data_IF_121712484277
#
_entry.id   IF_121712484277
#
_cell.length_a   1.000
_cell.length_b   1.000
_cell.length_c   1.000
_cell.angle_alpha   90.00
_cell.angle_beta   90.00
_cell.angle_gamma   90.00
#
_symmetry.space_group_name_H-M   'P 1'
#
loop_
_entity.id
_entity.type
_entity.pdbx_description
1 polymer ?
#
# COMPACT_ATOMS: atom_id res chain seq x y z
N UNK A 1 -48.60 -39.93 7.30
CA UNK A 1 -47.84 -39.29 8.92
C UNK A 1 -47.32 -38.10 7.90
N UNK A 2 -47.92 -37.23 7.87
CA UNK A 2 -47.25 -35.89 7.03
C UNK A 2 -45.85 -35.21 7.70
N UNK A 3 -45.12 -35.18 7.23
CA UNK A 3 -43.63 -34.87 7.70
C UNK A 3 -43.77 -33.90 7.75
N UNK A 4 -43.93 -33.05 8.68
CA UNK A 4 -43.97 -31.37 9.15
C UNK A 4 -42.63 -31.27 9.43
N UNK A 5 -41.89 -30.90 8.76
CA UNK A 5 -40.43 -30.32 8.05
C UNK A 5 -40.45 -29.02 8.90
N UNK A 6 -40.36 -28.57 9.84
CA UNK A 6 -40.04 -27.39 10.65
C UNK A 6 -39.07 -26.64 9.87
N UNK A 7 -39.65 -25.50 9.22
CA UNK A 7 -38.77 -24.93 8.09
C UNK A 7 -38.13 -24.13 8.98
N UNK A 8 -36.43 -24.10 9.32
CA UNK A 8 -35.59 -23.08 10.36
C UNK A 8 -35.58 -21.70 9.92
N UNK A 9 -35.73 -21.07 10.64
CA UNK A 9 -36.21 -19.38 10.19
C UNK A 9 -35.62 -18.57 11.12
N UNK A 10 -34.03 -18.77 11.28
CA UNK A 10 -33.72 -17.93 12.41
C UNK A 10 -33.92 -15.98 12.16
N UNK A 11 -33.41 -15.86 12.84
CA UNK A 11 -33.98 -13.99 12.41
C UNK A 11 -32.76 -13.30 11.93
N UNK A 12 -31.46 -13.56 11.63
CA UNK A 12 -30.59 -13.77 10.91
C UNK A 12 -30.04 -14.71 10.28
N UNK A 13 -29.31 -14.21 9.46
CA UNK A 13 -28.69 -15.30 8.71
C UNK A 13 -27.44 -16.28 9.47
N UNK A 14 -27.86 -17.90 9.66
CA UNK A 14 -26.61 -18.18 10.51
C UNK A 14 -25.52 -18.90 9.41
N UNK A 15 -24.60 -18.84 9.13
CA UNK A 15 -23.55 -20.29 8.73
C UNK A 15 -23.15 -21.35 9.76
N UNK A 16 -23.41 -22.62 9.43
CA UNK A 16 -23.25 -23.14 10.55
C UNK A 16 -21.85 -24.16 9.87
N UNK A 17 -20.68 -24.55 10.37
CA UNK A 17 -19.32 -25.40 10.55
C UNK A 17 -18.87 -25.91 11.31
N UNK A 18 -18.02 -26.82 11.40
CA UNK A 18 -17.00 -28.19 11.95
C UNK A 18 -16.59 -27.55 13.02
N UNK A 19 -16.60 -27.13 14.10
CA UNK A 19 -15.78 -26.90 15.12
C UNK A 19 -14.17 -27.24 15.53
N UNK A 20 -14.90 -28.62 15.50
CA UNK A 20 -13.27 -29.25 15.93
C UNK A 20 -12.46 -29.40 14.52
N UNK A 21 -12.74 -29.36 13.18
CA UNK A 21 -11.98 -28.98 12.51
C UNK A 21 -11.27 -27.81 12.57
N UNK A 22 -9.90 -27.81 12.65
CA UNK A 22 -8.90 -26.71 12.84
C UNK A 22 -8.92 -25.56 11.27
N UNK A 23 -8.47 -26.30 10.15
CA UNK A 23 -8.95 -25.83 8.97
C UNK A 23 -10.02 -24.74 8.78
N UNK A 24 -11.15 -25.47 9.31
CA UNK A 24 -12.93 -25.01 9.47
C UNK A 24 -12.78 -23.65 10.37
N UNK A 25 -12.33 -24.13 11.12
CA UNK A 25 -11.98 -22.78 12.30
C UNK A 25 -10.86 -21.64 11.11
N UNK A 26 -10.27 -21.72 10.90
CA UNK A 26 -9.03 -20.59 10.33
C UNK A 26 -10.41 -19.70 8.79
N UNK A 27 -11.18 -20.63 8.37
CA UNK A 27 -11.87 -20.16 7.43
C UNK A 27 -12.95 -19.36 8.42
N UNK A 28 -13.80 -20.00 9.53
CA UNK A 28 -14.56 -19.25 9.93
C UNK A 28 -13.92 -18.05 10.57
N UNK A 29 -13.03 -17.60 11.33
CA UNK A 29 -12.17 -16.90 11.74
C UNK A 29 -11.98 -15.44 10.52
N UNK A 30 -12.13 -15.76 9.32
CA UNK A 30 -11.78 -14.99 7.89
C UNK A 30 -13.06 -14.43 7.78
N UNK A 31 -13.66 -15.02 7.68
CA UNK A 31 -15.44 -15.05 7.61
C UNK A 31 -15.94 -13.92 8.83
N UNK A 32 -15.32 -14.40 9.59
CA UNK A 32 -15.68 -13.14 11.23
C UNK A 32 -15.25 -11.78 10.96
N UNK A 33 -13.92 -11.75 10.19
CA UNK A 33 -13.38 -10.87 10.20
C UNK A 33 -13.83 -9.87 9.28
N UNK A 34 -14.79 -10.44 8.47
CA UNK A 34 -15.60 -9.18 7.74
C UNK A 34 -16.20 -8.12 8.16
N UNK A 35 -16.16 -6.98 7.59
CA UNK A 35 -17.14 -5.58 8.42
C UNK A 35 -18.24 -5.64 8.23
N UNK A 36 -19.23 -5.44 9.28
CA UNK A 36 -20.81 -5.77 9.88
C UNK A 36 -21.59 -6.95 9.77
N UNK A 37 -20.33 -7.96 10.70
CA UNK A 37 -21.25 -8.97 11.22
C UNK A 37 -23.08 -9.25 10.79
N UNK A 38 -22.76 -9.50 9.42
CA UNK A 38 -24.56 -9.60 8.78
C UNK A 38 -24.89 -11.03 8.76
N UNK A 39 -23.68 -12.06 9.45
CA UNK A 39 -24.25 -13.63 9.28
C UNK A 39 -23.61 -14.09 10.76
N UNK A 40 -24.45 -14.62 11.53
CA UNK A 40 -23.63 -15.19 12.79
C UNK A 40 -23.33 -16.71 12.29
N UNK A 41 -22.09 -16.72 12.76
CA UNK A 41 -20.82 -18.15 12.12
C UNK A 41 -20.99 -19.01 13.72
N UNK A 42 -22.08 -20.08 13.57
CA UNK A 42 -21.94 -21.05 14.54
C UNK A 42 -21.39 -22.38 14.29
N UNK A 43 -20.49 -22.88 15.55
CA UNK A 43 -20.36 -23.91 14.83
C UNK A 43 -21.23 -25.18 15.62
N UNK A 44 -21.26 -26.59 14.60
CA UNK A 44 -22.68 -27.14 15.05
C UNK A 44 -22.68 -27.65 16.44
N UNK A 45 -21.52 -28.23 17.05
CA UNK A 45 -21.54 -28.38 18.66
C UNK A 45 -22.39 -27.99 19.27
N UNK A 46 -22.31 -26.41 19.04
CA UNK A 46 -23.51 -25.59 20.19
C UNK A 46 -24.29 -25.37 18.89
N UNK A 47 -24.85 -25.42 17.82
CA UNK A 47 -25.80 -25.14 17.73
C UNK A 47 -27.62 -25.31 18.03
N UNK A 48 -27.51 -26.55 18.48
CA UNK A 48 -28.74 -27.16 19.02
C UNK A 48 -28.98 -26.62 20.71
N UNK A 49 -27.81 -25.93 20.86
CA UNK A 49 -27.92 -25.24 22.47
C UNK A 49 -28.57 -23.85 22.50
N UNK A 50 -28.38 -23.97 21.59
CA UNK A 50 -28.90 -22.55 20.99
C UNK A 50 -30.16 -22.22 20.22
N UNK A 51 -30.02 -22.98 19.75
CA UNK A 51 -31.44 -22.87 18.85
C UNK A 51 -31.83 -24.79 18.47
N UNK A 52 -32.87 -25.37 19.35
CA UNK A 52 -33.27 -26.46 19.67
C UNK A 52 -34.14 -26.79 18.36
N UNK A 53 -34.44 -25.96 17.40
CA UNK A 53 -35.19 -26.32 16.64
C UNK A 53 -34.42 -26.49 15.19
N UNK A 54 -33.34 -26.41 15.29
CA UNK A 54 -32.39 -26.24 14.12
C UNK A 54 -32.46 -27.72 13.35
N UNK A 55 -32.50 -28.25 12.19
CA UNK A 55 -32.41 -29.37 10.99
C UNK A 55 -31.20 -30.13 11.88
N UNK A 56 -31.39 -31.30 11.49
CA UNK A 56 -30.31 -32.10 11.87
C UNK A 56 -29.59 -32.92 10.38
N UNK A 57 -28.57 -32.12 10.29
CA UNK A 57 -27.72 -32.15 8.69
C UNK A 57 -26.78 -32.57 9.15
N UNK A 58 -25.73 -33.35 7.98
CA UNK A 58 -24.28 -33.35 8.37
C UNK A 58 -23.12 -32.26 8.42
N UNK A 59 -23.54 -31.83 9.09
CA UNK A 59 -22.66 -30.41 9.19
C UNK A 59 -20.92 -30.68 9.37
N UNK A 60 -20.91 -32.34 9.18
CA UNK A 60 -19.21 -32.22 9.43
C UNK A 60 -18.51 -32.32 8.38
N UNK A 61 -19.69 -32.94 6.99
CA UNK A 61 -18.94 -32.77 5.61
C UNK A 61 -18.76 -31.49 4.73
N UNK A 62 -19.54 -31.04 5.13
CA UNK A 62 -19.61 -29.39 4.70
C UNK A 62 -20.23 -28.69 5.54
N UNK A 63 -20.16 -26.98 5.26
CA UNK A 63 -20.83 -25.95 5.97
C UNK A 63 -22.67 -25.95 5.57
N UNK A 64 -22.96 -25.32 6.33
CA UNK A 64 -24.52 -24.71 6.17
C UNK A 64 -25.11 -23.49 6.39
N UNK A 65 -25.51 -22.54 5.57
CA UNK A 65 -25.94 -21.93 5.49
C UNK A 65 -27.82 -21.60 5.87
N UNK A 66 -28.69 -20.75 6.90
CA UNK A 66 -29.78 -20.97 6.74
C UNK A 66 -30.20 -19.33 6.91
N UNK A 67 -31.35 -19.31 5.99
CA UNK A 67 -31.72 -17.63 5.62
C UNK A 67 -32.74 -17.36 6.87
N UNK A 68 -32.93 -16.35 7.19
CA UNK A 68 -34.28 -15.82 7.30
C UNK A 68 -35.79 -16.23 6.74
N UNK A 69 -35.08 -15.98 5.64
CA UNK A 69 -36.71 -16.48 4.15
C UNK A 69 -36.65 -18.13 4.27
N UNK A 70 -35.99 -19.22 5.76
CA UNK A 70 -36.43 -20.08 5.66
C UNK A 70 -35.59 -21.18 4.36
N UNK A 71 -34.57 -20.88 3.61
CA UNK A 71 -33.69 -21.47 2.82
C UNK A 71 -32.72 -21.84 3.46
N UNK A 72 -32.15 -23.01 3.37
CA UNK A 72 -30.91 -23.69 3.28
C UNK A 72 -30.20 -23.43 2.07
N UNK A 73 -28.77 -23.29 2.62
CA UNK A 73 -27.95 -23.94 1.26
C UNK A 73 -26.42 -24.61 2.00
N UNK A 74 -25.78 -25.44 1.08
CA UNK A 74 -24.49 -26.14 1.65
C UNK A 74 -23.72 -26.17 0.69
N UNK A 75 -22.71 -25.85 0.97
CA UNK A 75 -20.96 -26.48 0.70
C UNK A 75 -20.75 -24.86 -0.33
N UNK A 76 -20.38 -25.19 -1.74
CA UNK A 76 -20.29 -24.18 -2.17
C UNK A 76 -21.13 -22.86 -2.25
N UNK A 77 -22.33 -23.53 -2.38
CA UNK A 77 -23.57 -22.47 -2.58
C UNK A 77 -23.72 -21.81 -1.12
N UNK A 78 -23.64 -22.47 -0.14
CA UNK A 78 -23.69 -21.71 1.04
C UNK A 78 -22.44 -20.73 1.16
N UNK A 79 -21.53 -20.57 0.77
CA UNK A 79 -20.12 -19.41 0.94
C UNK A 79 -20.56 -18.91 -0.51
N UNK A 80 -20.87 -18.72 -1.37
CA UNK A 80 -21.59 -17.64 -2.34
C UNK A 80 -23.04 -16.93 -1.94
N UNK A 81 -23.63 -17.61 -0.95
CA UNK A 81 -24.70 -16.68 -0.34
C UNK A 81 -24.39 -15.83 0.62
N UNK A 82 -23.60 -16.67 1.54
CA UNK A 82 -22.61 -15.77 2.72
C UNK A 82 -21.92 -14.69 1.87
N UNK A 83 -21.49 -14.30 0.69
CA UNK A 83 -20.70 -13.54 0.15
C UNK A 83 -22.24 -12.61 -0.60
N UNK A 84 -23.20 -13.16 -0.75
CA UNK A 84 -23.84 -12.18 -1.35
C UNK A 84 -24.61 -11.03 -0.22
N UNK A 85 -24.52 -11.48 1.39
CA UNK A 85 -24.98 -10.54 1.84
C UNK A 85 -23.87 -9.40 2.28
N UNK A 86 -22.98 -9.34 1.49
CA UNK A 86 -21.78 -8.33 1.80
C UNK A 86 -21.70 -7.35 0.16
N UNK A 87 -22.18 -5.80 0.33
CA UNK A 87 -22.01 -5.13 -0.85
C UNK A 87 -20.15 -5.33 -1.19
N UNK A 88 -20.61 -5.45 -3.23
CA UNK A 88 -19.25 -5.69 -3.89
C UNK A 88 -18.70 -7.39 -3.97
N UNK A 89 -19.06 -8.14 -3.36
CA UNK A 89 -18.98 -9.60 -3.32
C UNK A 89 -20.22 -10.52 -3.76
N UNK A 90 -21.86 -9.58 -4.28
CA UNK A 90 -22.77 -10.50 -4.57
C UNK A 90 -22.49 -11.00 -6.13
N UNK A 91 -21.57 -10.39 -7.14
CA UNK A 91 -21.00 -10.67 -8.66
C UNK A 91 -21.13 -12.65 -8.51
N UNK A 92 -20.29 -12.79 -7.25
CA UNK A 92 -19.84 -14.36 -7.19
C UNK A 92 -21.22 -15.27 -6.70
N UNK A 93 -22.12 -14.63 -6.20
CA UNK A 93 -23.70 -15.38 -6.18
C UNK A 93 -23.95 -15.12 -7.38
N UNK A 94 -24.25 -14.77 -8.13
CA UNK A 94 -25.11 -14.57 -9.26
C UNK A 94 -24.13 -14.93 -10.19
N UNK A 95 -22.45 -15.05 -10.72
CA UNK A 95 -21.78 -16.57 -11.36
C UNK A 95 -22.34 -17.15 -11.27
N UNK A 96 -22.42 -17.79 -10.14
CA UNK A 96 -22.79 -19.18 -9.41
C UNK A 96 -24.52 -19.54 -9.78
N UNK A 97 -25.37 -18.77 -9.84
CA UNK A 97 -26.38 -19.02 -10.28
C UNK A 97 -26.59 -19.07 -11.72
N UNK A 98 -25.94 -17.80 -12.52
CA UNK A 98 -26.23 -17.77 -14.29
C UNK A 98 -25.25 -19.16 -14.68
N UNK A 99 -23.99 -19.17 -14.35
CA UNK A 99 -23.11 -20.40 -15.32
C UNK A 99 -23.20 -21.42 -14.37
N UNK A 100 -23.78 -22.39 -15.07
CA UNK A 100 -23.82 -24.00 -15.15
C UNK A 100 -22.37 -24.73 -14.47
N UNK A 101 -21.26 -24.60 -15.66
CA UNK A 101 -20.17 -24.94 -15.32
C UNK A 101 -19.38 -24.23 -14.36
N UNK A 102 -19.35 -23.27 -13.96
CA UNK A 102 -19.11 -22.24 -12.57
C UNK A 102 -19.45 -23.19 -11.32
N UNK A 103 -20.60 -23.14 -11.36
CA UNK A 103 -21.32 -23.84 -10.04
C UNK A 103 -20.88 -25.09 -10.01
N UNK A 104 -20.66 -26.22 -10.77
CA UNK A 104 -20.34 -27.52 -10.71
C UNK A 104 -18.90 -27.58 -10.36
N UNK A 105 -18.00 -26.58 -11.22
CA UNK A 105 -16.62 -26.34 -10.60
C UNK A 105 -16.30 -26.07 -9.23
N UNK A 106 -16.96 -24.78 -8.65
CA UNK A 106 -16.84 -24.32 -7.31
C UNK A 106 -17.84 -25.61 -6.32
N UNK A 107 -18.40 -26.20 -6.77
CA UNK A 107 -18.98 -27.59 -6.18
C UNK A 107 -17.70 -28.59 -5.48
N UNK A 108 -17.35 -28.92 -6.97
CA UNK A 108 -15.98 -29.99 -6.97
C UNK A 108 -14.65 -29.18 -6.40
N UNK A 109 -14.37 -28.20 -6.21
CA UNK A 109 -13.51 -28.09 -5.87
C UNK A 109 -13.37 -27.67 -4.10
N UNK A 110 -14.75 -26.99 -3.84
CA UNK A 110 -15.26 -27.28 -2.45
C UNK A 110 -15.08 -28.90 -2.29
N UNK A 111 -15.39 -29.90 -2.77
CA UNK A 111 -15.59 -30.80 -2.10
C UNK A 111 -14.29 -31.50 -1.89
N UNK A 112 -13.43 -31.57 -3.14
CA UNK A 112 -12.03 -31.94 -3.21
C UNK A 112 -11.03 -30.90 -2.08
N UNK A 113 -11.15 -29.87 -1.66
CA UNK A 113 -10.51 -29.21 -0.09
C UNK A 113 -11.35 -29.55 1.21
N UNK A 114 -12.92 -30.00 1.11
CA UNK A 114 -13.37 -30.55 2.19
C UNK A 114 -12.98 -32.18 2.31
N UNK A 115 -12.26 -33.02 1.45
CA UNK A 115 -12.05 -34.40 1.54
C UNK A 115 -10.55 -34.60 1.82
N UNK A 116 -9.80 -33.26 1.50
CA UNK A 116 -8.60 -33.11 1.66
C UNK A 116 -8.30 -32.15 2.85
N UNK A 117 -9.12 -32.02 3.98
CA UNK A 117 -8.92 -30.56 5.16
C UNK A 117 -7.18 -30.56 5.18
N UNK A 118 -6.95 -31.70 5.99
CA UNK A 118 -5.50 -31.97 6.55
C UNK A 118 -4.22 -31.44 5.88
N UNK A 119 -4.40 -32.10 4.47
CA UNK A 119 -3.46 -31.23 3.78
C UNK A 119 -3.26 -30.10 3.44
N UNK A 120 -4.78 -29.37 3.41
CA UNK A 120 -4.61 -27.76 2.55
C UNK A 120 -5.00 -27.55 3.92
N UNK A 121 -4.79 -27.77 5.33
CA UNK A 121 -4.69 -27.31 6.72
C UNK A 121 -3.26 -26.71 6.42
N UNK A 122 -1.98 -27.93 6.17
CA UNK A 122 -1.07 -27.74 6.13
C UNK A 122 -0.08 -26.79 5.04
N UNK A 123 -0.98 -27.18 3.85
CA UNK A 123 -1.08 -25.74 2.88
C UNK A 123 -0.76 -24.58 3.10
N UNK A 124 -2.00 -24.61 3.20
CA UNK A 124 -2.33 -23.00 4.07
C UNK A 124 -1.71 -22.60 4.66
N UNK A 125 -1.07 -22.90 6.24
CA UNK A 125 -0.15 -22.90 7.13
C UNK A 125 1.36 -22.27 6.46
N UNK A 126 1.77 -22.91 5.44
CA UNK A 126 3.01 -22.79 4.73
C UNK A 126 2.94 -21.49 3.84
N UNK A 127 2.24 -21.58 3.31
CA UNK A 127 1.70 -20.21 2.51
C UNK A 127 1.20 -19.09 2.86
N UNK A 128 0.25 -18.88 3.84
CA UNK A 128 -0.45 -17.77 4.80
C UNK A 128 -0.38 -17.38 6.39
N UNK A 129 0.50 -18.62 6.95
CA UNK A 129 0.81 -18.06 8.09
C UNK A 129 -0.57 -19.27 8.80
N UNK A 130 -0.11 -18.91 9.61
CA UNK A 130 -1.05 -19.50 11.46
C UNK A 130 -2.68 -18.68 11.25
N UNK A 131 -2.76 -17.85 10.70
CA UNK A 131 -4.20 -16.98 10.27
C UNK A 131 -4.43 -16.90 9.14
N UNK A 132 -6.02 -17.23 8.90
CA UNK A 132 -6.84 -16.85 7.01
C UNK A 132 -6.99 -15.17 7.02
N UNK A 133 -6.85 -14.01 8.51
CA UNK A 133 -7.66 -13.06 8.40
C UNK A 133 -6.85 -12.31 7.19
N UNK A 134 -7.14 -11.47 6.81
CA UNK A 134 -7.44 -10.59 5.78
C UNK A 134 -5.65 -9.68 6.58
N UNK A 135 -4.56 -9.48 5.96
CA UNK A 135 -3.19 -8.95 6.58
C UNK A 135 -3.47 -7.24 6.37
N UNK A 136 -3.31 -7.06 8.04
CA UNK A 136 -3.06 -5.78 8.27
C UNK A 136 -2.06 -4.92 8.05
N UNK A 137 -2.48 -3.65 7.58
CA UNK A 137 -1.15 -3.18 6.92
C UNK A 137 -0.64 -1.86 7.99
N UNK A 138 -1.10 -2.59 9.49
CA UNK A 138 -0.89 -1.58 10.48
C UNK A 138 0.78 -1.24 10.73
N UNK A 139 1.13 -2.54 10.97
CA UNK A 139 2.52 -2.24 11.32
C UNK A 139 3.88 -1.99 10.07
N UNK A 140 3.17 -2.30 9.21
CA UNK A 140 4.03 -2.22 8.08
C UNK A 140 3.95 -0.47 7.70
N UNK A 141 2.95 0.16 8.15
CA UNK A 141 3.03 1.50 7.99
C UNK A 141 3.41 2.51 8.78
N UNK A 142 3.46 2.08 9.92
CA UNK A 142 4.16 2.55 11.67
C UNK A 142 5.54 2.89 11.26
N UNK A 143 6.03 1.48 10.91
CA UNK A 143 7.60 1.26 10.39
C UNK A 143 8.00 2.13 9.46
N UNK A 144 7.23 2.10 7.97
CA UNK A 144 7.27 2.99 6.75
C UNK A 144 7.22 4.32 7.28
N UNK A 145 6.65 4.92 7.86
CA UNK A 145 6.70 6.24 8.69
C UNK A 145 8.30 6.42 9.06
N UNK A 146 8.80 5.78 9.83
CA UNK A 146 10.07 6.21 10.34
C UNK A 146 11.43 5.87 9.59
N UNK A 147 11.30 5.01 8.78
CA UNK A 147 12.31 4.17 7.58
C UNK A 147 12.45 5.60 6.77
N UNK A 148 11.42 6.47 6.28
CA UNK A 148 10.89 7.41 5.24
C UNK A 148 11.63 8.70 6.50
N UNK A 149 11.42 8.78 7.23
CA UNK A 149 12.11 9.80 8.02
C UNK A 149 13.35 9.43 8.44
N UNK A 150 14.19 8.29 8.60
CA UNK A 150 15.31 8.28 8.57
C UNK A 150 15.95 8.48 7.23
N UNK A 151 15.51 8.15 6.28
CA UNK A 151 15.88 8.13 4.85
C UNK A 151 16.36 9.78 4.33
N UNK A 152 14.95 10.74 4.89
CA UNK A 152 15.19 12.09 4.52
C UNK A 152 15.87 12.46 5.42
N UNK A 153 16.76 12.61 6.88
CA UNK A 153 17.19 12.71 7.81
C UNK A 153 18.72 12.78 6.97
N UNK A 154 18.93 11.17 6.38
CA UNK A 154 20.40 11.02 5.74
C UNK A 154 20.52 12.14 4.69
N UNK A 155 19.22 11.86 3.95
CA UNK A 155 19.61 13.03 2.44
C UNK A 155 19.75 14.54 2.95
N UNK A 156 18.98 14.94 4.08
CA UNK A 156 19.62 16.44 4.43
C UNK A 156 20.54 16.58 4.84
N UNK A 157 21.01 15.78 5.66
CA UNK A 157 22.55 16.03 5.86
C UNK A 157 23.40 15.88 5.14
N UNK A 158 23.32 14.34 4.48
CA UNK A 158 24.04 14.17 2.86
C UNK A 158 24.35 15.87 2.30
N UNK A 159 23.35 16.11 1.59
CA UNK A 159 23.06 17.66 1.37
C UNK A 159 23.97 18.50 1.88
N UNK A 160 23.59 18.97 2.77
CA UNK A 160 24.01 19.95 3.70
C UNK A 160 25.38 19.74 4.10
N UNK A 161 26.49 18.62 4.26
CA UNK A 161 27.58 18.57 3.74
C UNK A 161 28.45 19.48 2.60
N UNK A 162 27.20 18.81 1.70
CA UNK A 162 27.70 19.11 -0.06
C UNK A 162 27.55 20.44 -0.38
N UNK A 163 26.49 20.95 0.35
CA UNK A 163 25.83 21.99 -0.72
C UNK A 163 27.09 23.03 -0.79
N UNK A 164 27.69 23.35 0.58
CA UNK A 164 28.81 24.33 0.29
C UNK A 164 29.62 24.76 -0.50
N UNK A 165 30.23 23.46 -1.42
CA UNK A 165 31.03 22.91 -1.93
C UNK A 165 30.16 22.93 -3.70
N UNK A 166 28.80 22.45 -3.31
CA UNK A 166 27.75 22.36 -5.03
C UNK A 166 26.88 23.13 -5.58
N UNK A 167 26.33 23.76 -4.40
CA UNK A 167 25.73 25.21 -4.82
C UNK A 167 25.65 26.53 -3.34
N UNK A 168 26.43 26.53 -2.77
CA UNK A 168 26.38 27.52 -1.91
C UNK A 168 27.32 28.53 -2.82
N UNK A 169 27.28 29.85 -2.75
CA UNK A 169 27.57 30.98 -2.87
C UNK A 169 29.21 30.90 -3.18
N UNK A 170 29.78 30.31 -2.85
CA UNK A 170 31.34 29.94 -3.16
C UNK A 170 31.17 28.61 -3.71
N UNK A 171 30.08 27.73 -4.09
CA UNK A 171 29.85 26.70 -4.73
C UNK A 171 30.40 26.45 -6.25
N UNK A 172 30.31 25.21 -6.93
CA UNK A 172 30.81 25.23 -8.08
C UNK A 172 29.48 25.40 -9.18
N UNK A 173 28.40 25.93 -8.66
CA UNK A 173 27.05 26.36 -9.57
C UNK A 173 26.56 27.21 -8.01
N UNK A 174 26.56 28.46 -8.17
CA UNK A 174 26.03 29.08 -7.05
C UNK A 174 24.62 29.00 -7.10
N UNK A 175 23.77 28.60 -5.82
CA UNK A 175 22.07 28.88 -6.67
C UNK A 175 21.58 30.46 -6.72
N UNK A 176 22.14 31.54 -6.63
CA UNK A 176 21.77 32.60 -7.09
C UNK A 176 22.09 32.86 -7.99
N UNK A 177 22.58 32.10 -8.65
CA UNK A 177 22.64 32.60 -10.29
C UNK A 177 22.01 31.54 -11.21
N UNK A 178 21.36 30.78 -10.30
CA UNK A 178 20.18 30.15 -10.76
C UNK A 178 18.47 30.84 -10.69
N UNK A 179 18.41 31.04 -9.91
CA UNK A 179 17.96 32.25 -9.29
C UNK A 179 17.41 33.79 -10.64
N UNK A 180 18.60 34.32 -10.21
CA UNK A 180 19.20 35.31 -11.48
C UNK A 180 18.40 35.29 -12.73
N UNK A 181 19.03 33.78 -13.30
CA UNK A 181 18.63 33.12 -14.80
C UNK A 181 16.69 33.44 -14.60
N UNK A 182 16.38 32.48 -13.45
CA UNK A 182 15.13 32.47 -13.92
C UNK A 182 14.24 33.83 -13.65
N UNK A 183 15.26 34.49 -12.73
CA UNK A 183 14.59 36.14 -12.76
C UNK A 183 14.39 36.65 -14.41
N UNK A 184 15.71 36.96 -14.78
CA UNK A 184 16.26 37.42 -16.19
C UNK A 184 14.61 36.95 -17.10
N UNK A 185 14.53 35.16 -17.14
CA UNK A 185 13.30 34.75 -18.49
C UNK A 185 12.39 35.42 -17.95
N UNK A 186 11.93 36.10 -16.76
CA UNK A 186 10.01 36.45 -16.23
C UNK A 186 10.21 37.58 -16.96
N UNK A 187 11.07 38.66 -16.97
CA UNK A 187 11.05 39.97 -16.90
C UNK A 187 10.30 40.84 -15.99
N UNK A 188 10.38 41.59 -16.29
CA UNK A 188 9.52 43.23 -15.22
C UNK A 188 7.80 42.75 -14.92
N UNK A 189 7.09 41.63 -14.88
CA UNK A 189 5.59 41.69 -15.48
C UNK A 189 5.50 40.86 -13.80
N UNK A 190 4.28 41.42 -13.27
CA UNK A 190 3.72 41.53 -11.84
C UNK A 190 4.58 40.01 -10.99
N UNK A 191 5.59 40.61 -10.50
CA UNK A 191 6.76 38.94 -10.44
C UNK A 191 6.73 38.05 -9.98
N UNK A 192 6.45 37.55 -8.83
CA UNK A 192 6.36 36.63 -8.02
C UNK A 192 5.65 35.28 -7.91
N UNK A 193 4.38 35.30 -8.91
CA UNK A 193 3.54 34.14 -8.62
C UNK A 193 4.36 33.03 -9.95
N UNK A 194 4.90 33.72 -11.27
CA UNK A 194 5.45 33.34 -12.61
C UNK A 194 7.18 32.76 -12.04
N UNK A 195 7.57 33.37 -11.03
CA UNK A 195 8.78 32.80 -10.56
C UNK A 195 8.41 31.70 -9.28
N UNK A 196 7.77 31.59 -8.77
CA UNK A 196 7.24 30.89 -7.77
C UNK A 196 6.74 29.28 -8.79
N UNK A 197 6.55 29.63 -9.68
CA UNK A 197 5.45 28.78 -10.70
C UNK A 197 6.79 27.96 -11.55
N UNK A 198 8.29 28.76 -11.43
CA UNK A 198 9.24 27.78 -12.62
C UNK A 198 10.53 27.42 -11.49
N UNK A 199 10.11 28.30 -10.11
CA UNK A 199 11.16 27.82 -9.13
C UNK A 199 10.49 27.99 -7.91
N UNK A 200 9.30 26.99 -7.85
CA UNK A 200 8.82 26.56 -6.10
C UNK A 200 10.00 26.47 -5.02
N UNK A 201 10.82 27.76 -4.44
CA UNK A 201 11.79 27.88 -3.74
C UNK A 201 11.20 28.77 -2.46
N UNK A 202 11.96 28.51 -1.62
CA UNK A 202 11.73 29.32 -0.30
C UNK A 202 12.44 30.65 -0.08
N UNK A 203 13.74 30.36 -0.85
CA UNK A 203 14.88 31.52 -1.03
C UNK A 203 14.92 32.68 -1.72
N UNK A 204 14.17 32.78 -2.40
CA UNK A 204 13.31 33.72 -3.10
C UNK A 204 13.24 35.03 -1.76
N UNK A 205 12.11 34.49 -0.78
CA UNK A 205 12.03 35.52 0.54
C UNK A 205 12.96 35.76 1.57
N UNK A 206 14.22 34.51 1.57
CA UNK A 206 15.60 34.17 2.38
C UNK A 206 16.57 34.10 1.26
N UNK A 207 17.44 35.20 0.65
CA UNK A 207 18.66 34.73 0.19
C UNK A 207 19.74 34.88 1.06
N UNK A 208 20.62 34.16 0.54
CA UNK A 208 22.17 33.38 1.21
C UNK A 208 22.24 32.61 1.72
N UNK A 209 23.03 32.24 2.75
CA UNK A 209 23.74 31.26 3.15
C UNK A 209 22.30 30.93 4.74
N UNK A 210 21.74 31.92 5.82
CA UNK A 210 20.96 31.87 6.67
C UNK A 210 19.92 31.17 5.97
N UNK A 211 19.22 31.48 4.53
CA UNK A 211 17.98 30.43 4.38
C UNK A 211 18.06 29.22 4.25
N UNK A 212 19.26 29.21 3.41
CA UNK A 212 19.56 27.54 2.93
C UNK A 212 19.58 26.92 4.76
N UNK A 213 20.50 27.39 5.46
CA UNK A 213 20.87 26.53 6.66
C UNK A 213 19.18 26.46 7.66
N UNK A 214 18.30 27.59 7.49
CA UNK A 214 17.19 27.22 7.89
C UNK A 214 16.40 26.32 6.80
N UNK A 215 16.66 26.69 5.84
CA UNK A 215 15.99 24.94 5.21
C UNK A 215 16.44 23.64 5.64
N UNK A 216 18.06 24.00 6.00
CA UNK A 216 18.66 22.41 6.47
C UNK A 216 18.02 21.98 7.96
N UNK A 217 18.10 23.34 8.57
CA UNK A 217 17.56 22.92 9.78
C UNK A 217 15.80 22.48 10.08
N UNK A 218 15.37 23.14 9.41
CA UNK A 218 13.90 22.71 9.54
C UNK A 218 13.30 21.21 8.36
N UNK A 219 13.98 21.03 7.44
CA UNK A 219 14.05 19.65 6.86
C UNK A 219 14.50 18.56 8.41
N UNK A 220 15.96 19.06 8.81
CA UNK A 220 16.40 17.79 9.61
C UNK A 220 15.14 17.79 10.61
N UNK A 221 14.80 18.95 11.68
CA UNK A 221 13.72 18.63 12.44
C UNK A 221 12.40 18.31 12.27
N UNK A 222 11.71 18.20 10.70
CA UNK A 222 10.56 17.76 10.22
C UNK A 222 10.86 16.30 10.46
N UNK A 223 12.17 15.63 9.32
CA UNK A 223 12.57 14.71 9.30
C UNK A 223 12.87 13.91 10.74
N UNK A 224 12.94 14.47 11.82
CA UNK A 224 13.04 14.15 13.49
C UNK A 224 11.89 13.57 13.65
N UNK A 225 10.71 14.62 13.60
CA UNK A 225 9.39 14.46 13.88
C UNK A 225 8.78 13.62 13.27
N UNK A 226 8.98 13.22 12.23
CA UNK A 226 8.23 12.00 11.13
C UNK A 226 8.73 10.40 11.60
N UNK A 227 10.09 10.68 12.47
CA UNK A 227 10.82 9.56 13.53
C UNK A 227 10.28 9.19 14.44
N UNK A 228 10.12 10.05 15.23
CA UNK A 228 9.19 10.12 16.65
C UNK A 228 7.50 10.16 16.24
N UNK A 229 7.59 9.85 15.25
CA UNK A 229 6.08 9.66 14.41
C UNK A 229 5.19 10.71 15.08
N UNK A 230 5.61 12.02 15.32
CA UNK A 230 4.80 12.94 15.54
C UNK A 230 4.47 13.94 14.13
N UNK A 231 2.82 14.06 14.56
CA UNK A 231 2.33 14.98 13.17
C UNK A 231 3.02 14.83 11.78
N UNK A 232 2.69 13.15 11.34
CA UNK A 232 3.94 12.79 10.46
C UNK A 232 3.19 13.19 9.19
N UNK A 233 2.29 13.80 8.45
CA UNK A 233 1.77 14.64 7.47
C UNK A 233 2.39 15.50 7.27
N UNK A 234 2.15 16.65 8.58
CA UNK A 234 2.55 17.80 8.95
C UNK A 234 4.08 17.85 8.72
N UNK A 235 5.36 17.09 9.24
CA UNK A 235 6.11 16.56 9.26
C UNK A 235 7.31 16.42 7.73
N UNK A 236 6.00 15.45 6.60
CA UNK A 236 6.15 15.16 5.26
C UNK A 236 6.32 16.41 4.57
N UNK A 237 5.21 17.28 4.87
CA UNK A 237 4.71 18.19 4.11
C UNK A 237 6.07 19.54 4.20
N UNK A 238 6.23 19.59 5.66
CA UNK A 238 7.97 20.92 5.51
C UNK A 238 8.98 20.03 4.98
N UNK A 239 9.14 18.17 5.19
CA UNK A 239 10.44 18.11 4.87
C UNK A 239 10.30 18.23 3.15
N UNK A 240 9.02 18.21 2.95
CA UNK A 240 8.83 18.02 1.15
C UNK A 240 9.35 19.47 0.48
N UNK A 241 8.59 20.50 0.94
CA UNK A 241 8.50 21.81 1.07
C UNK A 241 10.16 22.49 1.00
N UNK A 242 10.85 21.89 2.17
CA UNK A 242 11.98 22.38 2.41
C UNK A 242 13.46 21.82 1.34
N UNK A 243 13.12 20.31 0.97
CA UNK A 243 13.85 19.30 0.16
C UNK A 243 13.44 20.17 -1.48
N UNK A 244 12.31 20.06 -2.16
CA UNK A 244 12.10 20.80 -2.86
C UNK A 244 12.86 22.31 -3.23
N UNK A 245 12.67 23.15 -2.30
CA UNK A 245 12.99 24.69 -2.13
C UNK A 245 15.02 24.36 -2.70
N UNK A 246 15.67 23.57 -1.97
CA UNK A 246 16.41 22.73 -2.57
C UNK A 246 17.08 22.14 -3.66
N UNK A 247 15.97 21.17 -3.89
CA UNK A 247 15.86 20.61 -5.21
C UNK A 247 15.93 21.21 -6.61
N UNK A 248 14.84 22.44 -6.51
CA UNK A 248 14.92 23.11 -7.95
C UNK A 248 15.95 24.46 -8.13
N UNK A 249 16.99 24.89 -7.08
CA UNK A 249 17.75 25.61 -7.08
C UNK A 249 19.54 25.16 -7.46
N UNK A 250 19.68 23.82 -6.64
CA UNK A 250 20.54 22.86 -6.98
C UNK A 250 21.25 22.20 -8.37
N UNK A 251 20.49 23.02 -9.44
CA UNK A 251 20.93 22.54 -11.03
C UNK A 251 22.62 22.68 -11.06
N UNK A 252 23.30 21.59 -11.63
CA UNK A 252 22.48 20.22 -12.35
C UNK A 252 22.70 18.98 -11.28
N UNK A 253 23.16 19.34 -10.26
CA UNK A 253 23.14 18.29 -9.14
C UNK A 253 22.11 17.46 -8.56
N UNK A 254 20.95 17.97 -8.01
CA UNK A 254 19.61 17.15 -7.61
C UNK A 254 18.55 17.08 -8.67
N UNK A 255 19.08 16.89 -10.10
CA UNK A 255 18.17 16.45 -11.28
C UNK A 255 18.49 15.00 -11.32
N UNK A 256 19.07 13.71 -10.59
CA UNK A 256 18.74 12.69 -10.67
C UNK A 256 17.46 12.51 -10.23
N UNK A 257 17.51 11.09 -10.43
CA UNK A 257 15.89 9.94 -10.60
C UNK A 257 15.93 9.78 -9.26
N UNK A 258 17.01 9.91 -8.33
CA UNK A 258 16.45 9.35 -6.57
C UNK A 258 16.11 10.82 -6.03
N UNK A 259 16.70 12.25 -6.32
CA UNK A 259 15.71 12.82 -5.57
C UNK A 259 14.23 13.43 -5.67
N UNK A 260 14.09 12.75 -7.01
CA UNK A 260 12.92 13.03 -7.68
C UNK A 260 11.79 11.84 -6.77
N UNK A 261 12.35 10.82 -6.64
CA UNK A 261 12.03 9.79 -6.16
C UNK A 261 11.76 9.70 -4.44
N UNK A 262 12.19 10.37 -3.76
CA UNK A 262 12.38 10.93 -3.08
C UNK A 262 11.16 11.96 -2.28
N UNK A 263 10.92 13.48 -3.63
CA UNK A 263 10.02 14.11 -3.21
C UNK A 263 8.61 13.28 -3.56
N UNK A 264 8.37 12.59 -4.76
CA UNK A 264 7.41 12.08 -5.60
C UNK A 264 6.81 10.90 -3.66
N UNK A 265 7.52 10.03 -3.43
CA UNK A 265 7.63 9.40 -2.00
C UNK A 265 6.76 9.95 -0.90
N UNK A 266 7.39 11.52 -0.47
CA UNK A 266 7.03 12.29 0.18
C UNK A 266 5.98 12.84 0.19
N UNK A 267 5.34 12.96 -1.06
CA UNK A 267 4.06 13.66 -1.59
C UNK A 267 3.30 12.83 -1.49
N UNK A 268 3.13 11.64 -2.01
CA UNK A 268 2.23 10.45 -1.90
C UNK A 268 2.29 9.98 -0.53
N UNK A 269 2.65 9.56 0.38
CA UNK A 269 3.10 9.50 1.83
C UNK A 269 2.02 9.90 3.24
N UNK A 270 1.89 11.44 2.05
CA UNK A 270 0.41 12.37 2.96
C UNK A 270 -0.62 11.49 2.97
N UNK A 271 -0.61 10.75 1.64
CA UNK A 271 -2.36 10.34 1.54
C UNK A 271 -1.94 8.71 2.07
N UNK A 272 -0.91 8.50 2.63
CA UNK A 272 -0.52 6.89 3.22
C UNK A 272 -0.38 6.74 4.64
N UNK A 273 -0.04 8.21 5.27
CA UNK A 273 0.24 7.85 6.86
C UNK A 273 -1.36 8.74 7.59
N UNK A 274 -1.18 8.36 8.40
CA UNK A 274 -2.30 9.03 9.17
C UNK A 274 -2.40 10.07 9.45
N UNK A 275 -3.35 10.88 9.77
CA UNK A 275 -3.50 12.58 10.48
C UNK A 275 -3.89 11.97 11.91
N UNK A 276 -3.00 12.10 12.78
CA UNK A 276 -2.99 11.91 14.50
C UNK A 276 -1.68 12.72 15.06
N UNK A 277 -1.70 13.46 15.92
CA UNK A 277 -0.85 14.34 16.32
C UNK A 277 0.70 13.24 17.14
N UNK A 278 0.37 11.82 17.45
CA UNK A 278 1.40 10.97 17.36
C UNK A 278 1.20 9.30 17.02
N UNK A 279 1.78 8.92 16.44
CA UNK A 279 1.78 7.44 15.89
C UNK A 279 2.60 6.45 16.71
N UNK A 280 1.68 6.07 17.47
CA UNK A 280 1.90 4.99 18.21
C UNK A 280 1.71 3.49 17.68
N UNK A 281 2.63 3.03 17.98
CA UNK A 281 2.51 1.09 17.50
C UNK A 281 1.09 0.37 17.86
N UNK A 282 0.87 0.32 19.10
CA UNK A 282 -0.92 -0.26 19.51
C UNK A 282 -1.98 0.29 19.16
N UNK A 283 -1.70 2.08 18.61
CA UNK A 283 -2.76 2.09 18.13
C UNK A 283 -2.96 2.62 16.13
N UNK A 284 -1.73 1.59 15.71
CA UNK A 284 -2.29 1.83 14.61
C UNK A 284 -3.27 1.43 13.97
N UNK A 285 -3.52 2.48 13.07
CA UNK A 285 -5.07 1.86 12.05
C UNK A 285 -4.24 1.75 10.81
N UNK A 286 -5.44 0.61 9.88
CA UNK A 286 -5.06 0.46 8.94
C UNK A 286 -5.20 2.02 7.54
N UNK A 287 -4.19 1.77 6.85
CA UNK A 287 -3.43 2.95 6.42
C UNK A 287 -4.78 3.18 5.18
N UNK A 288 -4.90 4.25 4.41
CA UNK A 288 -5.44 4.62 3.83
C UNK A 288 -5.27 3.93 2.21
N UNK A 289 -6.27 2.85 2.03
CA UNK A 289 -6.27 2.23 0.41
C UNK A 289 -5.42 2.99 -0.64
N UNK A 290 -5.86 4.37 -0.83
CA UNK A 290 -5.36 5.32 -1.90
C UNK A 290 -3.70 5.11 -1.80
N UNK A 291 -3.31 6.41 -0.70
CA UNK A 291 -1.78 6.22 -0.65
C UNK A 291 -1.32 4.96 -0.73
N UNK A 292 -2.16 3.92 -0.28
CA UNK A 292 -0.75 2.45 -0.70
C UNK A 292 -0.76 2.52 -2.13
N UNK A 293 -1.91 2.66 -2.74
CA UNK A 293 -1.83 2.38 -4.14
C UNK A 293 -0.60 3.24 -5.05
N UNK A 294 -0.95 4.86 -4.47
CA UNK A 294 0.02 5.65 -4.96
C UNK A 294 1.54 5.46 -4.96
N UNK A 295 2.09 4.60 -3.38
CA UNK A 295 2.92 4.47 -3.71
C UNK A 295 3.94 2.90 -4.65
N UNK A 296 2.44 2.35 -4.19
CA UNK A 296 2.67 1.06 -5.24
C UNK A 296 2.87 0.90 -6.88
N UNK A 297 1.71 2.10 -7.61
CA UNK A 297 1.98 2.94 -8.62
C UNK A 297 3.42 3.65 -8.44
N UNK A 298 4.53 4.17 -7.86
CA UNK A 298 5.19 4.87 -7.45
C UNK A 298 6.49 3.57 -7.93
N UNK A 299 6.41 2.84 -6.98
CA UNK A 299 7.50 1.73 -7.28
C UNK A 299 7.04 0.89 -8.63
N UNK A 300 5.62 0.59 -9.31
CA UNK A 300 5.51 0.10 -10.46
C UNK A 300 6.35 1.17 -11.68
N UNK A 301 6.03 2.41 -11.25
CA UNK A 301 6.52 3.47 -12.54
C UNK A 301 8.43 3.49 -12.19
N UNK A 302 8.59 3.50 -11.06
CA UNK A 302 10.08 3.45 -11.53
C UNK A 302 11.04 2.37 -11.70
N UNK A 303 10.19 0.55 -12.18
CA UNK A 303 10.80 -0.20 -11.90
C UNK A 303 10.46 -0.20 -13.59
N UNK A 304 9.49 0.43 -13.92
CA UNK A 304 8.68 0.25 -15.69
C UNK A 304 9.68 0.82 -16.46
N UNK A 305 9.74 2.61 -15.95
CA UNK A 305 10.51 3.63 -16.66
C UNK A 305 12.11 2.94 -16.59
N UNK A 306 12.41 2.65 -15.22
CA UNK A 306 13.95 2.09 -15.63
C UNK A 306 14.11 0.82 -16.60
N UNK A 307 13.04 -0.10 -16.84
CA UNK A 307 13.05 -0.97 -17.96
C UNK A 307 13.01 -0.08 -19.57
N UNK A 308 11.66 0.45 -19.65
CA UNK A 308 11.54 1.02 -20.81
C UNK A 308 13.50 2.32 -21.27
N UNK A 309 13.45 2.65 -20.90
CA UNK A 309 14.39 3.88 -20.57
C UNK A 309 15.23 2.51 -21.81
N UNK A 310 16.07 1.87 -21.43
CA UNK A 310 17.20 0.67 -21.75
C UNK A 310 16.99 0.56 -23.07
N UNK A 311 15.16 0.54 -23.64
CA UNK A 311 14.68 0.64 -25.22
C UNK A 311 14.49 1.90 -25.79
N UNK A 312 14.36 2.76 -25.19
CA UNK A 312 14.26 4.25 -25.64
C UNK A 312 15.51 5.16 -25.53
N UNK A 313 16.66 4.82 -25.32
CA UNK A 313 17.48 5.72 -25.12
C UNK A 313 18.19 5.62 -26.11
N UNK A 314 18.78 6.29 -26.72
CA UNK A 314 19.40 6.34 -28.42
C UNK A 314 20.83 7.34 -27.87
N UNK A 315 22.20 6.51 -28.29
CA UNK A 315 23.74 7.36 -28.16
C UNK A 315 23.57 7.94 -29.63
N UNK A 316 24.76 8.44 -29.27
CA UNK A 316 25.24 8.95 -30.51
C UNK A 316 25.04 8.00 -32.13
N UNK A 317 24.64 8.12 -32.85
CA UNK A 317 24.34 7.42 -34.44
C UNK A 317 23.67 6.59 -34.07
N UNK A 318 22.69 6.79 -33.51
CA UNK A 318 21.18 5.89 -33.27
C UNK A 318 21.09 4.41 -33.09
N UNK A 319 22.85 4.68 -32.11
CA UNK A 319 23.00 3.46 -31.03
C UNK A 319 22.54 2.81 -30.19
N UNK A 320 22.27 1.61 -29.53
CA UNK A 320 21.50 1.59 -28.41
C UNK A 320 22.26 0.31 -27.66
N UNK A 321 22.97 0.72 -26.85
CA UNK A 321 23.69 -0.45 -25.98
C UNK A 321 23.11 -1.32 -25.37
N UNK A 322 21.75 -1.14 -25.64
CA UNK A 322 21.01 -2.11 -24.68
C UNK A 322 20.24 -3.22 -25.64
N UNK A 323 20.04 -3.01 -26.50
CA UNK A 323 19.55 -3.64 -28.25
C UNK A 323 20.65 -4.11 -28.36
N UNK A 324 21.88 -3.51 -28.81
CA UNK A 324 23.33 -3.67 -29.17
C UNK A 324 24.16 -4.86 -28.11
N UNK A 325 23.60 -5.11 -27.05
CA UNK A 325 24.26 -5.92 -26.03
C UNK A 325 25.43 -6.03 -25.56
N UNK A 326 25.88 -4.15 -25.51
CA UNK A 326 27.11 -3.66 -25.49
C UNK A 326 27.03 -3.31 -24.15
N UNK A 327 25.64 -2.82 -23.25
CA UNK A 327 25.58 -2.03 -22.21
C UNK A 327 26.57 -2.70 -21.11
N UNK A 328 26.58 -3.86 -20.87
CA UNK A 328 27.74 -4.02 -19.88
C UNK A 328 28.86 -4.18 -19.58
N UNK A 329 29.51 -3.59 -21.56
CA UNK A 329 30.92 -3.75 -21.43
C UNK A 329 31.81 -2.93 -20.62
N UNK A 330 31.17 -1.58 -20.58
CA UNK A 330 31.46 -0.67 -19.89
C UNK A 330 31.20 0.25 -18.43
N UNK A 331 29.55 -0.65 -18.36
CA UNK A 331 28.42 -0.28 -17.40
C UNK A 331 29.21 -0.48 -15.88
N UNK A 332 29.88 -1.25 -15.46
CA UNK A 332 30.52 -1.19 -14.27
C UNK A 332 32.38 -0.88 -13.94
N UNK A 333 32.84 0.48 -15.21
CA UNK A 333 33.67 1.43 -15.15
C UNK A 333 33.63 2.37 -14.30
N UNK A 334 32.69 2.95 -14.39
CA UNK A 334 32.07 4.69 -13.81
C UNK A 334 31.27 4.11 -12.65
N UNK A 335 31.26 3.06 -12.14
CA UNK A 335 30.15 2.69 -10.89
C UNK A 335 31.03 3.42 -9.97
N UNK A 336 30.64 4.49 -8.90
CA UNK A 336 31.42 4.20 -7.50
C UNK A 336 30.58 3.34 -7.08
N UNK A 337 30.10 2.20 -7.26
CA UNK A 337 29.96 1.04 -6.38
C UNK A 337 31.07 0.18 -6.11
N UNK A 338 31.92 -0.10 -5.40
CA UNK A 338 33.12 -0.95 -4.87
C UNK A 338 32.64 -2.60 -6.24
N UNK A 339 33.73 -2.79 -7.19
CA UNK A 339 33.46 -4.09 -7.41
C UNK A 339 33.91 -5.28 -6.48
N UNK A 340 33.37 -6.20 -6.28
CA UNK A 340 33.22 -6.86 -5.09
C UNK A 340 34.85 -7.16 -4.45
#
# INVERSE_FOLDING_TARGET
>A
MANNSVVFKPPRPILVWDGECNFCRLCAQRFDSQKGNKVDLIPYQSLHQKWPQAPTEDYASAVYLFTPAGKSYRSAAAIYRFYAEYPWRGWANWAYKRFRWFAFLSEWGYQFVANNRKIFARLVRVFWGKSFVLPSYRTSSWLYGRVLGITIMIAFISLWVQSAGLFGPEGIVPFSENLDQARLNNGNGPLTASRLLEKPTWLWFFPGTTGMAALFITGCLSALLLILGLFSPISLLVSWSCYLSLQVVATPFLNFQWDLLLLETMLLSLFYLPWKSRAKYYESIEPNAIGRWLLWLLLFKLMFESGVVKFTYFGSGDTNTWLDLTALNYHYWTQPIPSW
#
